data_IF_771351950168
#
_entry.id   IF_771351950168
#
_cell.length_a   1.000
_cell.length_b   1.000
_cell.length_c   1.000
_cell.angle_alpha   90.00
_cell.angle_beta   90.00
_cell.angle_gamma   90.00
#
_symmetry.space_group_name_H-M   'P 1'
#
loop_
_entity.id
_entity.type
_entity.pdbx_description
1 polymer ?
#
# COMPACT_ATOMS: atom_id res chain seq x y z
N UNK A 1 -5.15 -16.31 -28.61
CA UNK A 1 -6.10 -16.36 -27.58
C UNK A 1 -6.91 -15.78 -26.83
N UNK A 2 -7.73 -16.20 -25.74
CA UNK A 2 -7.87 -15.30 -25.11
C UNK A 2 -8.19 -16.15 -23.98
N UNK A 3 -7.09 -15.77 -22.84
CA UNK A 3 -6.92 -16.59 -21.43
C UNK A 3 -7.85 -16.06 -20.66
N UNK A 4 -8.59 -17.30 -19.97
CA UNK A 4 -9.49 -17.19 -18.99
C UNK A 4 -9.27 -17.89 -17.39
N UNK A 5 -9.60 -17.00 -16.37
CA UNK A 5 -9.10 -17.50 -15.13
C UNK A 5 -10.44 -17.05 -14.39
N UNK A 6 -11.18 -18.21 -13.76
CA UNK A 6 -11.75 -18.70 -12.74
C UNK A 6 -11.59 -18.54 -11.28
N UNK A 7 -12.40 -17.95 -10.56
CA UNK A 7 -12.74 -17.84 -9.53
C UNK A 7 -14.25 -18.01 -9.07
N UNK A 8 -14.23 -18.70 -8.00
CA UNK A 8 -16.10 -19.11 -7.54
C UNK A 8 -16.13 -19.35 -5.84
N UNK A 9 -17.07 -18.73 -5.73
CA UNK A 9 -17.62 -19.21 -4.79
C UNK A 9 -17.91 -20.46 -3.95
N UNK A 10 -17.64 -20.94 -2.76
CA UNK A 10 -18.24 -22.37 -2.52
C UNK A 10 -17.31 -23.48 -3.21
N UNK A 11 -16.68 -23.37 -3.94
CA UNK A 11 -16.35 -24.80 -5.13
C UNK A 11 -14.74 -24.19 -5.04
N UNK A 12 -14.18 -25.61 -5.65
CA UNK A 12 -12.62 -25.87 -6.10
C UNK A 12 -12.41 -25.15 -7.28
N UNK A 13 -11.69 -23.39 -7.04
CA UNK A 13 -11.15 -22.80 -7.65
C UNK A 13 -11.21 -21.26 -7.57
N UNK A 14 -9.32 -21.22 -7.00
CA UNK A 14 -9.12 -20.12 -6.08
C UNK A 14 -8.10 -19.53 -7.62
N UNK A 15 -8.43 -18.49 -8.73
CA UNK A 15 -7.61 -18.33 -9.66
C UNK A 15 -7.57 -19.15 -10.38
N UNK A 16 -8.02 -20.04 -10.87
CA UNK A 16 -7.60 -21.15 -11.71
C UNK A 16 -7.73 -21.10 -13.05
N UNK A 17 -6.69 -21.14 -14.23
CA UNK A 17 -6.58 -20.62 -15.35
C UNK A 17 -7.12 -21.99 -16.05
N UNK A 18 -8.23 -21.75 -17.07
CA UNK A 18 -9.09 -22.81 -17.81
C UNK A 18 -8.92 -23.49 -19.12
N UNK A 19 -9.23 -23.46 -20.06
CA UNK A 19 -8.67 -23.95 -21.19
C UNK A 19 -8.64 -22.69 -22.01
N UNK A 20 -7.67 -22.06 -22.88
CA UNK A 20 -8.27 -20.48 -23.60
C UNK A 20 -9.04 -21.16 -24.79
N UNK A 21 -9.37 -19.91 -24.63
CA UNK A 21 -11.00 -19.58 -25.87
C UNK A 21 -10.03 -19.17 -27.20
N UNK A 22 -10.67 -20.04 -28.34
CA UNK A 22 -10.72 -19.30 -29.13
C UNK A 22 -11.63 -18.31 -29.99
N UNK A 23 -11.12 -17.04 -30.91
CA UNK A 23 -11.96 -15.92 -31.61
C UNK A 23 -13.10 -16.67 -32.19
N UNK A 24 -14.53 -16.19 -31.95
CA UNK A 24 -15.31 -16.62 -33.21
C UNK A 24 -16.16 -15.34 -33.99
N UNK A 25 -15.71 -15.71 -35.35
CA UNK A 25 -16.45 -14.96 -36.12
C UNK A 25 -17.55 -14.36 -35.95
N UNK A 26 -18.78 -15.15 -35.14
CA UNK A 26 -19.83 -14.25 -34.73
C UNK A 26 -20.44 -15.10 -33.34
N UNK A 27 -21.11 -14.27 -32.88
CA UNK A 27 -21.90 -15.31 -31.43
C UNK A 27 -22.83 -15.68 -31.58
N UNK A 28 -22.57 -16.99 -30.55
CA UNK A 28 -23.71 -17.92 -31.14
C UNK A 28 -24.86 -17.03 -30.47
N UNK A 29 -26.21 -17.53 -31.40
CA UNK A 29 -27.65 -16.94 -31.42
C UNK A 29 -28.13 -17.38 -30.23
N UNK A 30 -29.05 -16.50 -29.70
CA UNK A 30 -30.10 -16.88 -28.01
C UNK A 30 -28.72 -16.69 -26.83
N UNK A 31 -27.42 -16.33 -26.89
CA UNK A 31 -27.02 -16.08 -25.66
C UNK A 31 -26.83 -15.02 -25.55
N UNK A 32 -27.16 -14.38 -24.13
CA UNK A 32 -26.48 -13.05 -23.62
C UNK A 32 -25.31 -12.55 -24.23
N UNK A 33 -25.19 -11.28 -24.70
CA UNK A 33 -23.74 -10.86 -25.31
C UNK A 33 -23.26 -9.39 -24.91
N UNK A 34 -22.26 -9.67 -24.35
CA UNK A 34 -21.56 -8.17 -24.25
C UNK A 34 -20.91 -7.54 -25.14
N UNK A 35 -20.56 -6.20 -25.58
CA UNK A 35 -20.14 -5.47 -26.77
C UNK A 35 -18.96 -4.48 -26.34
N UNK A 36 -17.90 -4.89 -26.58
CA UNK A 36 -16.69 -3.51 -26.40
C UNK A 36 -16.55 -2.92 -27.46
N UNK A 37 -16.31 -1.70 -27.27
CA UNK A 37 -16.10 -0.49 -28.12
C UNK A 37 -14.37 -0.08 -28.10
N UNK A 38 -13.73 -0.38 -28.55
CA UNK A 38 -11.89 -0.48 -28.73
C UNK A 38 -12.02 1.24 -28.96
N UNK A 39 -12.53 1.93 -29.73
CA UNK A 39 -12.44 3.55 -29.78
C UNK A 39 -12.68 4.26 -28.88
N UNK A 40 -13.44 4.12 -27.86
CA UNK A 40 -14.50 4.66 -26.54
C UNK A 40 -12.89 4.95 -25.44
N UNK A 41 -12.16 5.57 -25.35
CA UNK A 41 -11.28 5.51 -24.13
C UNK A 41 -12.19 6.25 -22.55
N UNK A 42 -12.20 5.72 -21.52
CA UNK A 42 -12.01 6.52 -20.24
C UNK A 42 -10.62 7.05 -19.22
N UNK A 43 -10.57 6.98 -18.14
CA UNK A 43 -9.68 7.33 -17.32
C UNK A 43 -8.35 5.67 -17.68
N UNK A 44 -6.98 6.13 -17.40
CA UNK A 44 -6.20 5.23 -17.35
C UNK A 44 -6.01 5.09 -16.00
N UNK A 45 -5.56 3.57 -15.55
CA UNK A 45 -5.73 3.55 -14.41
C UNK A 45 -4.31 2.80 -14.08
N UNK A 46 -3.63 3.59 -12.67
CA UNK A 46 -2.48 3.87 -12.40
C UNK A 46 -1.91 2.05 -12.11
N UNK A 47 -2.66 1.23 -11.66
CA UNK A 47 -2.80 0.16 -10.91
C UNK A 47 -3.16 -0.71 -9.93
N UNK A 48 -2.78 -1.44 -9.48
CA UNK A 48 -3.92 -2.25 -7.88
C UNK A 48 -2.76 -3.00 -7.32
N UNK A 49 -3.02 -3.39 -5.81
CA UNK A 49 -2.31 -4.03 -4.67
C UNK A 49 -2.90 -3.99 -3.44
N UNK A 50 -2.04 -3.90 -2.85
CA UNK A 50 -2.41 -3.84 -0.95
C UNK A 50 -1.72 -2.41 -0.40
N UNK A 51 -1.95 -2.45 0.91
CA UNK A 51 -1.38 -1.67 2.17
C UNK A 51 -0.49 -2.55 2.40
N UNK A 52 0.88 -1.99 2.68
CA UNK A 52 2.05 -2.27 3.84
C UNK A 52 1.81 -1.33 5.11
N UNK A 53 0.87 -2.55 6.19
CA UNK A 53 1.01 -2.11 7.56
C UNK A 53 2.15 -2.75 8.63
N UNK A 54 2.37 -2.14 9.80
CA UNK A 54 2.86 -2.82 10.66
C UNK A 54 2.70 -4.36 11.31
N UNK A 55 1.40 -4.52 11.12
CA UNK A 55 0.82 -6.08 11.66
C UNK A 55 1.84 -6.70 10.12
N UNK A 56 0.91 -5.99 9.14
CA UNK A 56 1.07 -6.92 7.78
C UNK A 56 2.99 -7.48 7.80
N UNK A 57 3.84 -6.72 8.14
CA UNK A 57 4.98 -7.04 7.75
C UNK A 57 5.73 -7.60 9.51
N UNK A 58 5.29 -7.70 10.47
CA UNK A 58 5.96 -8.49 11.18
C UNK A 58 5.11 -9.67 10.97
N UNK A 59 3.59 -9.98 10.82
CA UNK A 59 3.51 -11.04 10.53
C UNK A 59 3.98 -11.88 8.74
N UNK A 60 4.16 -11.33 8.28
CA UNK A 60 5.48 -11.79 7.18
C UNK A 60 7.15 -12.08 7.72
N UNK A 61 7.40 -11.24 8.36
CA UNK A 61 8.47 -11.42 8.99
C UNK A 61 8.54 -12.75 9.82
N UNK A 62 7.87 -13.25 10.13
CA UNK A 62 7.73 -14.61 11.21
C UNK A 62 7.27 -15.58 10.56
N UNK A 63 7.46 -15.38 9.30
CA UNK A 63 7.67 -16.77 8.35
C UNK A 63 8.74 -17.18 7.87
N UNK A 64 9.02 -18.11 7.63
CA UNK A 64 10.35 -18.92 7.22
C UNK A 64 10.60 -18.32 5.95
N UNK A 65 12.07 -17.85 5.86
CA UNK A 65 12.56 -17.26 4.60
C UNK A 65 12.13 -18.27 3.19
N UNK A 66 11.69 -19.11 3.34
CA UNK A 66 10.93 -19.74 1.90
C UNK A 66 9.60 -18.87 1.58
N UNK A 67 8.96 -18.96 2.64
CA UNK A 67 7.41 -18.17 2.60
C UNK A 67 7.54 -16.79 2.61
N UNK A 68 8.25 -16.37 3.12
CA UNK A 68 8.25 -14.77 2.34
C UNK A 68 9.09 -14.47 0.97
N UNK A 69 9.66 -15.82 0.78
CA UNK A 69 9.47 -14.81 -0.94
C UNK A 69 8.84 -15.26 -1.75
N UNK A 70 7.94 -16.73 -0.80
CA UNK A 70 6.41 -17.19 -1.94
C UNK A 70 5.61 -16.20 -1.70
N UNK A 71 4.96 -15.46 -0.64
CA UNK A 71 4.37 -14.55 -0.56
C UNK A 71 4.52 -13.67 -1.11
N UNK A 72 5.45 -12.77 -1.28
CA UNK A 72 5.79 -11.65 -2.11
C UNK A 72 6.00 -12.09 -3.64
N UNK A 73 6.75 -13.30 -4.40
CA UNK A 73 6.12 -13.48 -5.61
C UNK A 73 4.59 -13.77 -6.06
N UNK A 74 3.82 -13.95 -4.97
CA UNK A 74 2.67 -14.73 -5.30
C UNK A 74 1.88 -13.08 -5.13
N UNK A 75 2.36 -11.73 -4.15
CA UNK A 75 1.56 -10.65 -4.34
C UNK A 75 1.66 -9.98 -5.03
N UNK A 76 3.60 -10.05 -5.63
CA UNK A 76 4.11 -8.91 -6.75
C UNK A 76 4.74 -9.35 -8.34
N UNK A 77 4.95 -10.44 -8.04
CA UNK A 77 5.19 -11.07 -9.41
C UNK A 77 3.72 -11.04 -10.55
N UNK A 78 4.60 -11.44 -11.55
CA UNK A 78 3.48 -10.80 -13.05
C UNK A 78 3.02 -11.75 -13.74
N UNK A 79 3.93 -12.60 -14.02
CA UNK A 79 4.04 -14.08 -14.29
C UNK A 79 3.28 -15.08 -13.96
N UNK A 80 3.77 -15.37 -12.32
CA UNK A 80 3.46 -16.10 -11.50
C UNK A 80 2.61 -15.77 -10.22
N UNK A 81 2.49 -14.30 -10.23
CA UNK A 81 1.81 -13.64 -8.67
C UNK A 81 0.40 -13.18 -9.49
N UNK A 82 -0.11 -12.06 -8.46
CA UNK A 82 -1.09 -10.76 -8.86
C UNK A 82 -0.76 -9.59 -9.51
N UNK A 83 0.89 -9.54 -9.78
CA UNK A 83 1.28 -8.41 -10.12
C UNK A 83 1.12 -6.80 -9.76
N UNK A 84 1.06 -6.77 -8.45
CA UNK A 84 0.74 -5.94 -7.89
C UNK A 84 1.89 -4.33 -8.24
N UNK A 85 1.47 -3.71 -7.85
CA UNK A 85 1.90 -2.05 -8.70
C UNK A 85 1.66 -0.91 -8.22
N UNK A 86 1.04 -0.61 -7.19
CA UNK A 86 0.19 0.08 -6.48
C UNK A 86 -0.02 0.22 -4.95
N UNK A 87 0.46 0.31 -4.38
CA UNK A 87 0.94 0.04 -2.75
C UNK A 87 0.45 1.34 -1.96
N UNK A 88 0.50 1.50 -0.65
CA UNK A 88 -0.19 1.96 0.54
C UNK A 88 0.67 2.11 1.40
N UNK A 89 1.03 3.00 1.98
CA UNK A 89 2.19 2.94 3.54
C UNK A 89 1.39 3.73 4.93
N UNK A 90 1.65 3.73 6.08
CA UNK A 90 1.27 3.97 6.93
C UNK A 90 2.58 5.42 7.34
N UNK A 91 1.98 6.75 7.31
CA UNK A 91 3.05 7.36 8.15
C UNK A 91 2.32 7.70 9.62
N UNK A 92 3.28 7.47 10.66
CA UNK A 92 2.82 6.96 12.06
C UNK A 92 1.92 6.03 12.25
N UNK A 93 1.60 5.27 13.48
CA UNK A 93 0.86 3.98 13.61
C UNK A 93 -0.59 4.46 12.67
N UNK A 94 -1.21 2.66 12.68
CA UNK A 94 -2.72 2.75 12.25
C UNK A 94 -3.11 2.13 13.30
N UNK A 95 -4.04 1.90 12.57
CA UNK A 95 -5.15 0.51 13.32
C UNK A 95 -4.69 -0.58 14.15
N UNK A 96 -3.77 -1.22 12.45
CA UNK A 96 -2.93 -2.18 12.03
C UNK A 96 -1.65 -1.94 12.29
N UNK A 97 -1.50 -1.32 13.51
CA UNK A 97 0.01 -1.29 13.92
C UNK A 97 0.28 -1.73 15.49
N UNK A 98 1.05 -2.51 16.16
CA UNK A 98 1.25 -3.07 17.12
C UNK A 98 1.18 -2.49 18.38
N UNK A 99 0.61 -0.77 18.18
CA UNK A 99 0.54 0.20 19.07
C UNK A 99 0.74 1.37 18.62
N UNK A 100 0.26 2.57 19.10
CA UNK A 100 0.35 3.84 19.11
C UNK A 100 1.85 4.25 19.02
N UNK A 101 2.46 4.66 17.45
CA UNK A 101 3.39 5.59 17.61
C UNK A 101 3.88 6.56 16.53
N UNK A 102 4.40 7.78 16.91
CA UNK A 102 4.86 8.95 16.13
C UNK A 102 6.06 8.74 15.49
N UNK A 103 6.46 9.56 14.57
CA UNK A 103 8.02 9.75 14.08
C UNK A 103 8.45 10.89 15.06
N UNK A 104 7.70 11.55 15.91
CA UNK A 104 8.32 12.93 16.53
C UNK A 104 7.00 12.74 17.77
N UNK A 105 7.68 11.40 18.71
CA UNK A 105 7.31 11.62 19.68
C UNK A 105 7.15 12.68 21.11
N UNK A 106 8.34 13.70 20.72
CA UNK A 106 9.09 14.55 21.65
C UNK A 106 8.00 15.82 22.24
N UNK A 107 7.40 15.95 23.00
CA UNK A 107 6.20 16.99 22.99
C UNK A 107 6.78 18.34 22.81
N UNK A 108 6.26 19.25 21.70
CA UNK A 108 6.41 20.58 21.44
C UNK A 108 8.05 20.85 20.74
N UNK A 109 8.14 19.26 19.57
CA UNK A 109 9.36 19.41 18.86
C UNK A 109 8.96 19.88 17.53
N UNK A 110 8.16 21.50 17.67
CA UNK A 110 8.23 22.05 16.20
C UNK A 110 9.56 22.48 15.67
N UNK A 111 10.59 21.93 15.57
CA UNK A 111 11.86 21.54 14.88
C UNK A 111 11.73 20.39 14.22
N UNK A 112 11.21 19.41 14.75
CA UNK A 112 11.32 18.20 14.68
C UNK A 112 13.03 17.44 14.90
N UNK A 113 13.44 17.96 15.72
CA UNK A 113 14.66 17.36 16.05
C UNK A 113 14.74 15.39 16.33
N UNK A 114 13.57 15.04 17.24
CA UNK A 114 13.51 14.02 17.27
C UNK A 114 12.69 13.13 16.31
N UNK A 115 12.74 13.86 14.91
CA UNK A 115 12.15 12.87 14.07
C UNK A 115 13.04 11.58 13.95
N UNK A 116 12.03 10.50 13.70
CA UNK A 116 12.99 9.24 13.29
C UNK A 116 11.80 8.07 12.59
N UNK A 117 11.97 7.67 11.97
CA UNK A 117 11.57 6.16 11.00
C UNK A 117 12.24 4.87 11.52
N UNK A 118 12.92 4.92 12.89
CA UNK A 118 13.94 3.45 13.23
C UNK A 118 12.96 2.64 13.64
N UNK A 119 11.71 2.83 13.48
CA UNK A 119 10.34 1.92 13.94
C UNK A 119 10.31 0.93 12.49
N UNK A 120 9.92 2.00 11.49
CA UNK A 120 9.71 1.53 10.28
C UNK A 120 10.82 0.82 9.26
N UNK A 121 11.96 0.81 10.16
CA UNK A 121 13.02 0.38 9.31
C UNK A 121 13.46 -0.79 10.17
N UNK A 122 12.56 -1.51 10.94
CA UNK A 122 12.64 -2.82 12.15
C UNK A 122 11.74 -3.70 10.73
N UNK A 123 10.51 -3.46 9.84
CA UNK A 123 9.42 -4.37 9.68
C UNK A 123 8.96 -3.58 8.26
N UNK A 124 8.33 -2.57 8.25
CA UNK A 124 7.83 -2.01 6.92
C UNK A 124 8.99 -1.74 5.78
N UNK A 125 9.86 -0.91 5.63
CA UNK A 125 11.05 -0.73 5.45
C UNK A 125 11.97 -1.87 4.53
N UNK A 126 11.75 -3.31 5.27
CA UNK A 126 12.30 -4.43 5.12
C UNK A 126 10.99 -5.00 4.02
N UNK A 127 9.85 -5.42 4.00
CA UNK A 127 9.12 -5.90 3.49
C UNK A 127 8.60 -5.07 1.93
N UNK A 128 8.83 -3.64 1.89
CA UNK A 128 8.73 -2.57 0.85
C UNK A 128 9.65 -3.34 0.21
N UNK A 129 10.78 -3.29 0.49
CA UNK A 129 12.16 -3.37 -0.17
C UNK A 129 11.95 -5.14 -0.96
N UNK A 130 11.23 -6.08 -0.14
CA UNK A 130 11.04 -7.18 -0.34
C UNK A 130 10.22 -6.98 -1.75
N UNK A 131 9.12 -6.70 -1.45
CA UNK A 131 8.10 -6.56 -2.70
C UNK A 131 8.86 -5.62 -4.38
N UNK A 132 9.92 -4.93 -3.45
CA UNK A 132 10.33 -3.93 -5.21
C UNK A 132 11.19 -4.79 -5.87
N UNK A 133 12.37 -5.35 -4.76
CA UNK A 133 12.83 -6.83 -5.20
C UNK A 133 11.86 -7.40 -6.65
N UNK A 134 11.29 -8.31 -6.36
CA UNK A 134 10.35 -8.98 -7.41
C UNK A 134 9.53 -7.96 -8.45
N UNK A 135 9.47 -7.15 -8.10
CA UNK A 135 8.89 -6.03 -9.34
C UNK A 135 10.33 -5.93 -10.08
N UNK A 136 11.35 -4.99 -9.59
CA UNK A 136 12.44 -5.00 -10.33
C UNK A 136 12.94 -5.88 -10.79
N UNK A 137 13.05 -7.43 -10.51
CA UNK A 137 13.20 -8.35 -11.81
C UNK A 137 12.67 -8.77 -12.64
N UNK A 138 11.29 -8.09 -12.95
CA UNK A 138 10.42 -8.09 -13.95
C UNK A 138 10.15 -6.79 -14.72
N UNK A 139 11.27 -6.19 -14.67
CA UNK A 139 11.11 -4.90 -14.63
C UNK A 139 10.34 -3.79 -14.43
N UNK A 140 9.40 -3.78 -13.24
CA UNK A 140 8.77 -3.00 -13.09
C UNK A 140 8.64 -2.21 -11.75
N UNK A 141 8.31 -1.27 -11.60
CA UNK A 141 8.42 -0.36 -10.11
C UNK A 141 6.80 -0.70 -9.32
N UNK A 142 7.22 -0.21 -8.49
CA UNK A 142 6.08 -0.63 -7.19
C UNK A 142 5.71 1.77 -6.94
N UNK A 143 4.58 1.84 -7.06
CA UNK A 143 3.63 3.02 -6.88
C UNK A 143 3.30 3.15 -5.26
N UNK A 144 4.11 3.72 -4.39
CA UNK A 144 3.80 3.84 -3.01
C UNK A 144 3.04 5.20 -2.73
N UNK A 145 1.80 4.88 -2.18
CA UNK A 145 0.89 6.30 -1.43
C UNK A 145 1.32 6.40 -0.19
N UNK A 146 1.73 7.71 0.41
CA UNK A 146 1.60 7.48 2.02
C UNK A 146 0.22 8.09 2.73
N UNK A 147 0.27 7.58 3.43
CA UNK A 147 -1.14 8.53 4.44
C UNK A 147 -1.16 8.35 5.91
N UNK A 148 -0.97 9.21 6.55
CA UNK A 148 -0.93 9.33 8.11
C UNK A 148 -2.91 8.79 8.37
N UNK A 149 -2.66 8.15 9.66
CA UNK A 149 -4.01 7.99 10.39
C UNK A 149 -4.10 9.40 11.84
N UNK A 150 -3.01 9.70 12.22
CA UNK A 150 -3.09 10.79 12.95
C UNK A 150 -1.41 11.39 13.42
N UNK A 151 -1.82 12.93 13.43
CA UNK A 151 -0.43 13.49 13.67
C UNK A 151 -0.10 13.09 15.12
N UNK A 152 1.22 13.48 15.76
CA UNK A 152 1.67 12.95 17.00
C UNK A 152 0.50 13.79 17.88
N UNK A 153 0.10 12.88 19.20
CA UNK A 153 -0.46 13.18 20.48
C UNK A 153 -0.60 14.61 20.64
N UNK A 154 0.59 15.42 20.95
CA UNK A 154 1.25 16.47 21.44
C UNK A 154 0.79 17.74 20.41
N UNK A 155 0.51 17.54 19.04
CA UNK A 155 0.14 18.19 18.44
C UNK A 155 -1.98 18.32 17.93
N UNK A 156 -2.31 17.59 18.61
CA UNK A 156 -3.49 17.54 18.50
C UNK A 156 -4.64 17.67 19.96
N UNK A 157 -5.50 18.39 19.66
CA UNK A 157 -6.49 18.88 20.27
C UNK A 157 -6.66 18.30 21.85
N UNK A 158 -6.68 17.08 21.50
CA UNK A 158 -7.21 16.14 22.46
C UNK A 158 -5.96 15.52 23.33
N UNK A 159 -4.66 16.01 22.83
CA UNK A 159 -3.45 15.42 23.60
C UNK A 159 -3.15 13.85 23.35
N UNK A 160 -4.23 13.06 22.06
CA UNK A 160 -4.23 11.55 22.40
C UNK A 160 -4.14 11.30 20.72
N UNK A 161 -2.92 10.44 20.19
CA UNK A 161 -3.35 9.95 18.84
C UNK A 161 -4.82 9.51 18.23
N UNK A 162 -5.42 9.09 19.44
CA UNK A 162 -6.68 8.04 18.85
C UNK A 162 -7.76 9.28 19.80
N UNK A 163 -9.27 8.74 19.43
CA UNK A 163 -10.39 9.70 20.04
C UNK A 163 -10.56 11.29 19.44
N UNK A 164 -9.94 11.17 17.99
CA UNK A 164 -10.38 12.34 16.86
C UNK A 164 -9.53 13.39 17.70
N UNK A 165 -10.20 14.62 17.56
CA UNK A 165 -9.97 15.95 17.41
C UNK A 165 -9.48 16.72 16.47
N UNK A 166 -8.41 18.07 16.43
CA UNK A 166 -8.24 18.52 15.29
C UNK A 166 -6.80 18.92 15.36
N UNK A 167 -6.20 18.79 14.26
CA UNK A 167 -4.59 19.55 14.32
C UNK A 167 -4.48 21.32 15.07
N UNK A 168 -3.59 21.12 16.57
CA UNK A 168 -3.56 22.47 16.67
C UNK A 168 -3.23 23.09 15.56
N UNK A 169 -3.35 24.71 15.42
CA UNK A 169 -3.09 25.62 14.43
C UNK A 169 -1.68 25.88 14.89
N UNK A 170 -1.27 26.38 15.43
CA UNK A 170 0.23 26.74 15.97
C UNK A 170 1.00 25.18 14.90
N UNK A 171 0.42 23.76 15.18
CA UNK A 171 1.15 23.14 14.73
C UNK A 171 0.94 22.71 13.55
N UNK A 172 0.69 23.08 12.45
CA UNK A 172 0.57 22.66 11.17
C UNK A 172 1.69 22.98 10.09
N UNK A 173 2.65 24.40 10.99
CA UNK A 173 3.73 24.24 10.55
C UNK A 173 4.87 22.50 10.77
N UNK A 174 5.02 22.75 11.70
CA UNK A 174 5.36 21.14 12.17
C UNK A 174 5.30 19.97 11.53
N UNK A 175 3.83 19.72 11.60
CA UNK A 175 3.32 18.79 10.86
C UNK A 175 3.45 19.13 9.40
N UNK A 176 3.40 20.14 8.72
CA UNK A 176 3.57 19.49 7.42
C UNK A 176 5.48 19.55 6.95
N UNK A 177 6.01 19.63 8.00
CA UNK A 177 7.35 19.57 7.77
C UNK A 177 7.73 18.25 8.17
N UNK A 178 6.82 17.30 8.84
CA UNK A 178 6.42 15.78 9.16
C UNK A 178 6.67 14.92 8.02
N UNK A 179 5.48 15.27 7.04
CA UNK A 179 5.42 14.68 5.53
C UNK A 179 7.12 14.94 4.83
N UNK A 180 7.34 16.19 4.90
CA UNK A 180 8.46 16.47 4.07
C UNK A 180 9.76 15.19 4.64
N UNK A 181 10.12 15.76 5.87
CA UNK A 181 11.10 14.40 6.36
C UNK A 181 10.48 13.26 6.34
N UNK A 182 9.49 12.61 6.29
CA UNK A 182 9.19 11.37 6.22
C UNK A 182 9.32 10.68 4.93
N UNK A 183 9.09 11.45 3.59
CA UNK A 183 9.49 11.61 2.34
C UNK A 183 10.57 11.27 1.63
N UNK A 184 10.95 12.34 2.78
CA UNK A 184 12.91 12.61 2.29
C UNK A 184 13.59 10.94 2.82
N UNK A 185 13.20 10.60 4.11
CA UNK A 185 13.93 9.50 4.85
C UNK A 185 13.83 8.39 4.35
N UNK A 186 12.20 7.82 3.30
CA UNK A 186 11.64 6.87 2.93
C UNK A 186 12.64 6.88 1.63
N UNK A 187 12.46 8.01 1.09
CA UNK A 187 13.39 8.49 -0.44
C UNK A 187 14.94 7.99 -0.28
N UNK A 188 15.70 8.38 0.53
CA UNK A 188 16.77 8.38 1.19
C UNK A 188 17.15 6.75 1.43
N UNK A 189 16.50 5.61 1.98
CA UNK A 189 16.46 4.67 2.00
C UNK A 189 16.09 3.70 0.68
N UNK A 190 15.67 4.37 -0.26
CA UNK A 190 15.55 3.45 -1.89
C UNK A 190 13.72 3.41 -1.65
N UNK A 191 12.89 3.96 -1.28
CA UNK A 191 11.66 3.56 -0.97
C UNK A 191 11.00 5.20 -1.84
N UNK A 192 10.97 5.81 -2.68
CA UNK A 192 10.32 6.95 -2.74
C UNK A 192 8.82 6.93 -2.95
N UNK A 193 7.96 7.81 -2.26
CA UNK A 193 6.89 8.00 -2.06
C UNK A 193 6.47 8.61 -3.30
N UNK A 194 5.11 8.73 -4.22
CA UNK A 194 4.78 8.70 -5.49
C UNK A 194 3.84 10.01 -4.72
N UNK A 195 2.90 9.88 -3.94
CA UNK A 195 1.75 11.05 -3.54
C UNK A 195 1.68 10.77 -1.92
N UNK A 196 1.20 11.58 -0.78
CA UNK A 196 0.60 11.82 -0.20
C UNK A 196 -0.85 12.20 0.36
N UNK A 197 -1.94 11.26 0.92
CA UNK A 197 -2.98 11.85 1.22
C UNK A 197 -3.03 12.47 2.26
N UNK A 198 -3.86 13.87 2.23
CA UNK A 198 -3.42 14.90 4.00
C UNK A 198 -4.02 14.14 5.11
N UNK A 199 -4.98 13.21 5.12
CA UNK A 199 -5.51 12.66 6.15
C UNK A 199 -6.44 10.79 5.73
N UNK A 200 -6.14 9.99 6.42
CA UNK A 200 -6.90 8.85 6.32
C UNK A 200 -8.24 8.68 6.53
N UNK A 201 -8.64 8.94 7.68
CA UNK A 201 -10.49 9.57 7.77
C UNK A 201 -10.75 10.79 8.83
N UNK A 202 -11.58 11.14 8.69
CA UNK A 202 -11.62 12.26 9.68
C UNK A 202 -12.37 11.89 11.09
N UNK A 203 -12.73 10.96 11.37
CA UNK A 203 -13.33 10.30 12.32
C UNK A 203 -12.90 9.11 13.09
N UNK A 204 -11.95 8.75 14.01
CA UNK A 204 -11.82 8.11 15.47
C UNK A 204 -11.84 8.82 16.33
#
# INVERSE_FOLDING_TARGET
MIHLTLTAQGGTGFLQPQAPLAWQTMPPHGLPTVWVDASRHFQTVLGFGAAFTEAAAVTWQALPPEQQREFMTACFGRDDGHGYTLCRVHMNSCDFALGNYAHVEQADDFALNSFSIARDEQALLPMIKAAQAVAHAEGREITLLASPWSPPAWMKTTGAMNLGGKLREDCRAAWAQCYVRFIQAYAAHGVPIWGCLLYTSRCV
#
